data_IF_501179995660
#
_entry.id   IF_501179995660
#
_cell.length_a   1.000
_cell.length_b   1.000
_cell.length_c   1.000
_cell.angle_alpha   90.00
_cell.angle_beta   90.00
_cell.angle_gamma   90.00
#
_symmetry.space_group_name_H-M   'P 1'
#
loop_
_entity.id
_entity.type
_entity.pdbx_description
1 polymer ?
#
# COMPACT_ATOMS: atom_id res chain seq x y z
N UNK A 1 -1.18 18.55 34.71
CA UNK A 1 0.14 18.58 34.30
C UNK A 1 -0.17 17.59 33.61
N UNK A 2 -0.25 17.99 31.99
CA UNK A 2 -1.00 17.22 30.93
C UNK A 2 0.63 16.30 30.85
N UNK A 3 0.64 14.85 30.60
CA UNK A 3 1.52 13.91 30.50
C UNK A 3 1.81 13.79 28.92
N UNK A 4 2.53 14.26 28.53
CA UNK A 4 3.41 14.21 27.15
C UNK A 4 3.65 13.00 26.63
N UNK A 5 2.25 12.69 26.29
CA UNK A 5 2.73 11.44 25.58
C UNK A 5 3.45 10.89 24.57
N UNK A 6 4.50 10.20 24.77
CA UNK A 6 5.75 10.04 24.34
C UNK A 6 5.62 9.58 22.53
N UNK A 7 5.39 9.64 21.45
CA UNK A 7 5.46 9.32 19.95
C UNK A 7 6.13 8.06 20.43
N UNK A 8 5.22 6.47 19.73
CA UNK A 8 5.90 5.19 19.64
C UNK A 8 6.67 5.44 18.27
N UNK A 9 7.97 4.94 18.48
CA UNK A 9 8.79 4.67 17.64
C UNK A 9 9.60 3.88 17.80
N UNK A 10 9.19 2.43 16.58
CA UNK A 10 10.37 0.96 16.44
C UNK A 10 10.96 1.67 15.43
N UNK A 11 12.38 1.08 15.85
CA UNK A 11 13.15 1.08 14.77
C UNK A 11 13.48 -0.26 14.20
N UNK A 12 13.97 -0.14 13.06
CA UNK A 12 14.42 -1.42 12.31
C UNK A 12 14.91 -2.21 12.57
N UNK A 13 14.78 -3.31 12.99
CA UNK A 13 16.30 -4.66 13.37
C UNK A 13 16.09 -5.51 11.76
N UNK A 14 17.05 -5.51 11.11
CA UNK A 14 17.23 -6.14 9.75
C UNK A 14 16.63 -5.85 8.68
N UNK A 15 15.47 -6.99 8.41
CA UNK A 15 14.92 -6.48 6.98
C UNK A 15 13.40 -6.29 7.40
N UNK A 16 13.19 -6.21 8.58
CA UNK A 16 11.40 -6.39 8.99
C UNK A 16 10.67 -4.63 8.97
N UNK A 17 11.46 -3.56 7.88
CA UNK A 17 10.56 -2.73 7.43
C UNK A 17 9.34 -2.55 7.20
N UNK A 18 8.70 -3.40 6.88
CA UNK A 18 7.13 -3.63 6.46
C UNK A 18 6.70 -3.64 8.11
N UNK A 19 7.11 -4.70 9.03
CA UNK A 19 6.37 -5.19 10.49
C UNK A 19 6.60 -3.63 11.06
N UNK A 20 7.60 -2.91 11.18
CA UNK A 20 7.89 -1.89 12.06
C UNK A 20 6.95 -0.34 11.39
N UNK A 21 7.15 -0.44 10.17
CA UNK A 21 5.79 0.71 9.58
C UNK A 21 4.65 0.11 9.79
N UNK A 22 3.97 -0.77 10.00
CA UNK A 22 2.77 -1.41 10.63
C UNK A 22 2.37 -0.90 12.03
N UNK A 23 3.41 -1.38 12.95
CA UNK A 23 3.39 -1.03 14.56
C UNK A 23 3.43 0.64 14.46
N UNK A 24 4.48 1.12 13.94
CA UNK A 24 4.75 2.89 13.78
C UNK A 24 3.32 3.53 13.31
N UNK A 25 2.35 2.70 12.05
CA UNK A 25 0.98 3.00 11.86
C UNK A 25 0.09 3.26 12.77
N UNK A 26 0.15 2.45 13.91
CA UNK A 26 -0.68 1.88 14.50
C UNK A 26 -0.34 2.45 15.69
N UNK A 27 1.00 3.70 15.89
CA UNK A 27 1.49 3.77 17.51
C UNK A 27 1.28 2.60 18.59
N UNK A 28 1.59 1.65 18.42
CA UNK A 28 1.32 0.64 19.22
C UNK A 28 2.87 -0.74 19.30
N UNK A 29 3.16 -0.67 19.96
CA UNK A 29 4.32 -1.86 20.33
C UNK A 29 3.03 -3.15 20.26
N UNK A 30 4.49 -4.00 19.28
CA UNK A 30 3.35 -5.46 18.82
C UNK A 30 2.14 -5.11 18.60
N UNK A 31 1.62 -4.43 17.78
CA UNK A 31 0.23 -4.35 16.80
C UNK A 31 1.05 -5.33 15.63
N UNK A 32 2.08 -5.98 15.30
CA UNK A 32 2.40 -6.92 14.40
C UNK A 32 3.85 -7.32 15.39
N UNK A 33 3.75 -8.73 14.94
CA UNK A 33 4.78 -9.78 15.28
C UNK A 33 5.31 -10.59 13.47
N UNK A 34 7.01 -10.25 13.63
CA UNK A 34 7.64 -10.90 12.66
C UNK A 34 6.46 -12.59 12.54
N UNK A 35 6.34 -13.86 13.48
CA UNK A 35 5.01 -14.98 13.24
C UNK A 35 4.05 -14.31 12.59
N UNK A 36 3.00 -13.15 13.14
CA UNK A 36 2.12 -12.82 12.31
C UNK A 36 2.39 -12.32 10.88
N UNK A 37 3.02 -11.56 10.52
CA UNK A 37 3.37 -11.33 9.50
C UNK A 37 3.99 -13.10 8.12
N UNK A 38 4.54 -13.65 8.74
CA UNK A 38 4.83 -14.86 8.22
C UNK A 38 4.07 -15.95 7.97
N UNK A 39 2.99 -15.62 8.85
CA UNK A 39 1.48 -16.47 8.97
C UNK A 39 0.61 -15.94 7.65
N UNK A 40 0.29 -14.36 7.64
CA UNK A 40 -0.35 -13.74 6.45
C UNK A 40 0.42 -14.11 5.02
N UNK A 41 2.00 -13.48 5.04
CA UNK A 41 2.21 -14.47 3.67
C UNK A 41 2.15 -15.67 3.37
N UNK A 42 2.12 -16.60 4.55
CA UNK A 42 1.82 -18.17 3.80
C UNK A 42 0.73 -18.20 3.27
N UNK A 43 -0.50 -17.44 4.05
CA UNK A 43 -1.52 -17.84 3.31
C UNK A 43 -2.33 -17.12 2.15
N UNK A 44 -1.46 -16.18 1.97
CA UNK A 44 -1.52 -15.19 0.60
C UNK A 44 -0.82 -16.11 -0.65
N UNK A 45 0.20 -17.21 0.15
CA UNK A 45 1.20 -17.87 -1.23
C UNK A 45 0.82 -19.48 -0.47
N UNK A 46 0.03 -20.01 -0.37
CA UNK A 46 0.06 -21.55 0.26
C UNK A 46 0.75 -22.47 -0.83
N UNK A 47 0.66 -22.15 -1.89
CA UNK A 47 1.65 -23.30 -2.82
C UNK A 47 2.71 -23.59 -2.97
N UNK A 48 3.46 -23.16 -2.35
CA UNK A 48 5.00 -22.91 -2.90
C UNK A 48 5.88 -22.96 -1.71
N UNK A 49 5.97 -24.45 -1.64
CA UNK A 49 6.91 -24.86 -0.82
C UNK A 49 8.29 -24.69 -0.60
N UNK A 50 8.75 -23.97 -1.77
CA UNK A 50 9.98 -23.03 -1.82
C UNK A 50 9.36 -21.65 -2.65
N UNK A 51 9.12 -20.75 -2.17
CA UNK A 51 8.94 -19.14 -2.27
C UNK A 51 10.19 -19.14 -3.12
N UNK A 52 10.28 -18.49 -4.21
CA UNK A 52 11.71 -17.96 -4.86
C UNK A 52 11.83 -16.50 -4.39
N UNK A 53 10.56 -16.15 -3.49
CA UNK A 53 10.20 -14.95 -3.32
C UNK A 53 9.94 -14.70 -1.47
N UNK A 54 10.45 -15.69 -0.84
CA UNK A 54 10.71 -16.21 0.19
C UNK A 54 12.20 -15.25 0.31
N UNK A 55 12.55 -14.57 1.19
CA UNK A 55 13.97 -14.16 1.22
C UNK A 55 13.96 -15.78 2.14
N UNK A 56 14.64 -16.38 1.60
CA UNK A 56 14.96 -18.36 1.78
C UNK A 56 15.59 -18.59 3.07
N UNK A 57 15.57 -17.53 3.97
CA UNK A 57 16.03 -17.19 5.18
C UNK A 57 15.53 -16.58 6.19
N UNK A 58 13.98 -16.29 6.04
CA UNK A 58 12.57 -15.41 6.91
C UNK A 58 13.40 -14.25 7.50
N UNK A 59 13.91 -13.55 6.75
CA UNK A 59 14.85 -12.53 6.95
C UNK A 59 13.94 -10.85 7.09
N UNK A 60 12.49 -10.97 6.80
CA UNK A 60 11.50 -9.77 6.59
C UNK A 60 11.27 -9.25 6.21
N UNK A 61 11.52 -8.81 4.27
CA UNK A 61 11.11 -8.66 3.36
C UNK A 61 9.87 -8.80 2.76
N UNK A 62 8.70 -8.37 3.51
CA UNK A 62 7.23 -8.09 3.24
C UNK A 62 6.97 -7.51 2.10
N UNK A 63 6.09 -7.84 0.86
CA UNK A 63 5.33 -7.19 -0.12
C UNK A 63 4.19 -6.30 0.72
N UNK A 64 3.64 -5.44 -0.63
CA UNK A 64 2.31 -4.80 -0.40
C UNK A 64 1.15 -5.65 0.35
N UNK A 65 1.10 -6.94 -0.41
CA UNK A 65 -0.16 -7.70 -0.41
C UNK A 65 0.19 -8.49 1.49
N UNK A 66 0.71 -8.39 2.10
CA UNK A 66 1.14 -8.56 3.49
C UNK A 66 0.55 -7.59 3.93
N UNK A 67 1.24 -6.28 3.65
CA UNK A 67 1.10 -4.91 4.34
C UNK A 67 -0.86 -4.77 4.17
N UNK A 68 -1.33 -4.62 2.81
CA UNK A 68 -2.39 -4.53 2.92
C UNK A 68 -3.55 -5.70 3.81
N UNK A 69 -3.01 -7.10 3.74
CA UNK A 69 -3.40 -8.23 4.55
C UNK A 69 -3.82 -7.33 6.39
N UNK A 70 -2.71 -7.36 6.63
CA UNK A 70 -2.42 -6.84 7.92
C UNK A 70 -3.63 -5.70 8.36
N UNK A 71 -3.20 -4.79 7.35
CA UNK A 71 -4.46 -3.52 7.69
C UNK A 71 -5.96 -4.11 7.62
N UNK A 72 -6.13 -4.69 6.78
CA UNK A 72 -7.60 -5.68 7.09
C UNK A 72 -7.84 -6.30 8.40
N UNK A 73 -6.96 -6.81 9.09
CA UNK A 73 -7.42 -7.25 9.80
C UNK A 73 -7.57 -6.40 11.18
N UNK A 74 -7.22 -4.97 11.06
CA UNK A 74 -7.38 -4.09 11.52
C UNK A 74 -8.43 -3.20 11.35
N UNK A 75 -9.56 -3.18 10.49
CA UNK A 75 -10.31 -2.48 9.77
C UNK A 75 -10.15 -1.50 8.52
N UNK A 76 -8.70 -1.24 8.23
CA UNK A 76 -8.22 -0.30 7.81
C UNK A 76 -7.69 -0.82 6.01
N UNK A 77 -7.97 -0.19 5.20
CA UNK A 77 -7.49 -0.65 3.36
C UNK A 77 -6.55 0.79 3.58
N UNK A 78 -5.58 0.32 2.61
CA UNK A 78 -4.26 0.84 1.86
C UNK A 78 -5.03 1.25 0.25
N UNK A 79 -5.15 2.57 0.11
CA UNK A 79 -5.32 3.10 -1.15
C UNK A 79 -3.90 3.38 -2.21
N UNK A 80 -3.99 3.07 -3.05
CA UNK A 80 -2.83 3.21 -3.87
C UNK A 80 -3.15 4.63 -4.25
N UNK A 81 -2.24 5.61 -4.26
CA UNK A 81 -2.15 7.49 -4.47
C UNK A 81 -1.58 7.10 -6.09
N UNK A 82 -2.34 7.85 -6.60
CA UNK A 82 -2.27 7.95 -8.46
C UNK A 82 -1.20 9.28 -8.29
N UNK A 83 0.23 8.80 -8.59
CA UNK A 83 0.98 10.02 -8.39
C UNK A 83 0.91 11.04 -9.82
N UNK A 84 -0.32 11.13 -10.06
CA UNK A 84 -0.44 12.00 -11.21
C UNK A 84 -1.36 12.97 -11.00
N UNK A 85 -1.78 12.80 -9.56
CA UNK A 85 -3.26 14.01 -9.04
C UNK A 85 -1.72 14.50 -7.88
N UNK A 86 -2.64 15.90 -7.86
CA UNK A 86 -2.15 16.78 -6.92
C UNK A 86 -2.22 16.00 -5.24
N UNK A 87 -1.37 15.75 -4.38
CA UNK A 87 -1.90 15.61 -3.20
C UNK A 87 -2.72 16.28 -2.63
N UNK A 88 -2.87 17.45 -2.93
CA UNK A 88 -3.75 18.82 -2.35
C UNK A 88 -4.88 17.75 -2.75
N UNK A 89 -5.76 17.29 -2.95
CA UNK A 89 -6.95 16.19 -3.22
C UNK A 89 -7.36 15.62 -2.09
N UNK A 90 -6.31 15.08 -1.47
CA UNK A 90 -6.32 14.10 -0.20
C UNK A 90 -7.40 15.31 0.88
N UNK A 91 -8.50 14.28 1.47
CA UNK A 91 -8.97 14.62 3.01
C UNK A 91 -8.16 14.11 3.97
N UNK A 92 -7.39 14.99 4.56
CA UNK A 92 -6.60 14.48 5.57
C UNK A 92 -6.93 14.18 6.99
N UNK A 93 -8.59 14.79 6.95
CA UNK A 93 -9.16 13.96 8.17
C UNK A 93 -9.86 12.69 8.21
N UNK A 94 -9.88 12.05 7.47
CA UNK A 94 -10.63 10.95 7.05
C UNK A 94 -9.21 9.86 6.68
N UNK A 95 -8.20 10.19 7.03
CA UNK A 95 -6.61 9.76 6.56
C UNK A 95 -6.37 8.89 8.20
N UNK A 96 -5.99 7.73 8.37
CA UNK A 96 -5.24 7.05 9.60
C UNK A 96 -3.78 7.27 9.09
N UNK A 97 -3.24 7.55 8.08
CA UNK A 97 -1.65 7.79 7.52
C UNK A 97 -1.61 7.03 6.66
N UNK A 98 0.08 6.90 6.19
CA UNK A 98 0.59 6.60 4.85
C UNK A 98 1.09 6.00 5.05
N UNK A 99 1.72 5.26 3.93
CA UNK A 99 2.81 4.16 3.72
C UNK A 99 3.84 4.44 2.29
N UNK A 100 4.61 4.55 2.42
CA UNK A 100 5.92 4.78 1.40
C UNK A 100 6.55 3.56 1.33
N UNK A 101 6.32 3.66 -0.29
CA UNK A 101 7.56 2.79 -0.47
C UNK A 101 8.86 3.50 -1.78
N UNK A 102 10.02 3.48 -1.04
CA UNK A 102 11.43 3.81 -1.32
C UNK A 102 12.34 3.22 -1.99
N UNK A 103 13.09 3.60 -3.11
CA UNK A 103 14.65 2.86 -3.19
C UNK A 103 14.93 3.14 -1.83
N UNK A 104 16.03 2.17 -1.50
CA UNK A 104 16.94 2.17 -0.43
C UNK A 104 18.09 1.15 -0.72
N UNK A 105 19.67 1.84 -0.50
CA UNK A 105 20.10 1.69 -0.79
C UNK A 105 21.20 0.37 1.03
N UNK A 106 21.73 -0.33 0.05
CA UNK A 106 22.71 -1.20 1.26
C UNK A 106 24.02 -0.75 1.40
N UNK A 107 24.02 -0.25 2.78
CA UNK A 107 25.22 -0.43 2.75
C UNK A 107 25.99 -1.60 3.55
N UNK A 108 27.31 -1.94 3.10
CA UNK A 108 28.11 -2.83 3.78
C UNK A 108 29.40 -2.53 4.06
N UNK A 109 29.61 -1.95 5.56
CA UNK A 109 31.12 -1.40 5.96
C UNK A 109 31.28 -0.18 5.18
N UNK A 110 32.17 0.32 4.07
CA UNK A 110 32.66 1.54 3.42
C UNK A 110 31.92 1.33 2.11
N UNK A 111 31.34 0.57 1.98
CA UNK A 111 30.82 -0.11 0.29
C UNK A 111 29.07 -0.29 0.03
N UNK A 112 28.98 0.74 -0.48
CA UNK A 112 27.43 1.39 -1.25
C UNK A 112 27.09 -0.55 -2.07
N UNK A 113 26.70 -1.41 -1.97
CA UNK A 113 26.27 -2.10 -2.82
C UNK A 113 25.25 -1.74 -3.68
N UNK A 114 25.21 -1.89 -5.06
CA UNK A 114 24.34 -1.97 -6.39
C UNK A 114 22.78 -2.47 -5.95
N UNK A 115 22.61 -3.47 -4.92
CA UNK A 115 21.25 -4.03 -4.78
C UNK A 115 20.36 -2.61 -4.26
N UNK A 116 19.28 -2.13 -5.25
CA UNK A 116 18.26 -1.86 -4.94
C UNK A 116 16.99 -2.24 -4.31
N UNK A 117 17.20 -2.14 -2.96
CA UNK A 117 15.96 -2.64 -2.19
C UNK A 117 14.75 -2.00 -2.02
N UNK A 118 13.85 -2.49 -1.64
CA UNK A 118 12.67 -1.67 -1.36
C UNK A 118 12.02 -1.36 0.40
N UNK A 119 12.43 -0.41 0.70
CA UNK A 119 11.90 0.26 1.85
C UNK A 119 10.32 0.61 2.35
N UNK A 120 9.81 0.20 3.25
CA UNK A 120 8.48 0.65 3.82
C UNK A 120 8.82 1.74 4.89
N UNK A 121 8.44 2.59 4.70
CA UNK A 121 7.96 4.12 5.26
C UNK A 121 6.01 4.27 5.70
N UNK A 122 6.51 4.90 7.20
CA UNK A 122 5.02 5.34 7.75
C UNK A 122 5.36 6.76 7.82
N UNK A 123 4.18 7.12 7.90
CA UNK A 123 3.97 8.84 8.07
C UNK A 123 2.51 8.79 8.95
N UNK A 124 2.82 9.68 9.53
CA UNK A 124 1.15 9.66 10.68
C UNK A 124 1.47 10.73 11.30
N UNK A 125 -0.54 11.40 11.42
CA UNK A 125 -0.43 12.60 12.51
C UNK A 125 -0.71 12.37 13.76
N UNK A 126 0.14 12.86 14.61
CA UNK A 126 -0.04 12.94 15.66
C UNK A 126 -0.02 13.77 16.86
N UNK A 127 -1.12 14.15 17.51
CA UNK A 127 -1.21 15.42 18.38
C UNK A 127 -1.23 16.77 17.59
N UNK A 128 -1.79 16.68 16.42
CA UNK A 128 -2.08 17.75 14.86
C UNK A 128 -0.57 17.81 14.03
N UNK A 129 0.27 17.13 14.23
CA UNK A 129 1.32 17.26 13.36
C UNK A 129 1.56 15.77 12.80
N UNK A 130 2.22 15.84 11.42
CA UNK A 130 2.64 14.83 10.89
C UNK A 130 4.21 14.85 10.96
N UNK A 131 4.03 13.19 11.65
CA UNK A 131 5.54 12.52 11.17
C UNK A 131 6.17 11.52 10.05
N UNK A 132 7.30 11.74 9.78
CA UNK A 132 7.89 10.72 9.27
C UNK A 132 8.53 9.51 10.68
N UNK A 133 8.33 8.16 10.57
CA UNK A 133 8.44 7.65 11.42
C UNK A 133 9.10 6.24 10.75
N UNK A 134 10.03 6.61 9.48
CA UNK A 134 10.85 5.70 9.20
C UNK A 134 11.50 4.96 10.04
N UNK A 135 11.82 3.85 10.30
CA UNK A 135 11.86 2.73 11.02
C UNK A 135 13.96 2.76 11.05
N UNK A 136 14.18 3.82 9.93
CA UNK A 136 15.74 3.61 9.87
C UNK A 136 16.49 4.90 10.28
N UNK A 137 15.51 5.73 11.07
CA UNK A 137 15.67 7.20 11.50
C UNK A 137 16.05 6.81 13.40
N UNK A 138 16.77 7.80 13.74
CA UNK A 138 17.12 7.47 15.44
C UNK A 138 16.10 7.76 16.31
N UNK A 139 15.12 8.93 16.02
CA UNK A 139 13.60 9.50 15.96
C UNK A 139 12.69 9.58 15.01
N UNK A 140 11.56 10.07 15.82
CA UNK A 140 10.40 10.44 14.77
C UNK A 140 10.95 11.86 14.17
N UNK A 141 10.73 12.12 12.66
CA UNK A 141 10.89 13.39 12.03
C UNK A 141 10.08 14.16 12.56
N UNK A 142 9.91 15.31 12.23
CA UNK A 142 8.60 16.08 12.56
C UNK A 142 8.90 16.70 10.94
N UNK A 143 7.42 16.76 10.08
CA UNK A 143 7.17 17.18 8.89
C UNK A 143 6.44 18.40 9.39
N UNK A 144 5.48 18.63 10.27
CA UNK A 144 4.72 20.32 9.98
C UNK A 144 3.11 19.63 10.20
N UNK A 145 2.35 20.48 9.86
CA UNK A 145 0.95 20.85 9.31
C UNK A 145 0.91 19.85 8.45
N UNK A 146 -0.90 20.25 7.78
CA UNK A 146 -1.19 19.68 6.54
C UNK A 146 -0.34 20.39 5.56
N UNK A 147 -0.47 21.55 5.44
CA UNK A 147 0.37 22.36 4.20
C UNK A 147 1.24 21.54 4.36
N UNK A 148 2.83 21.21 4.97
CA UNK A 148 3.95 21.11 5.44
C UNK A 148 3.77 19.51 5.03
N UNK A 149 3.16 19.06 5.06
CA UNK A 149 2.74 17.33 5.10
C UNK A 149 2.06 17.24 2.64
N UNK A 150 1.47 18.07 2.47
CA UNK A 150 1.17 18.21 0.91
C UNK A 150 2.33 18.79 0.46
N UNK A 151 3.29 19.70 1.16
CA UNK A 151 4.51 19.44 0.43
C UNK A 151 5.41 18.64 0.52
N UNK A 152 5.56 18.18 1.59
CA UNK A 152 6.42 16.65 1.44
C UNK A 152 6.05 15.96 0.98
N UNK A 153 4.44 15.58 0.59
CA UNK A 153 4.14 14.34 -0.58
C UNK A 153 4.65 14.92 -1.79
N UNK A 154 4.52 15.98 -2.26
CA UNK A 154 4.43 16.34 -3.81
C UNK A 154 6.08 15.65 -4.15
N UNK A 155 7.31 16.08 -3.16
CA UNK A 155 8.76 16.21 -3.30
C UNK A 155 8.68 14.89 -3.46
N UNK A 156 8.13 13.50 -2.29
CA UNK A 156 8.02 12.46 -2.56
C UNK A 156 8.08 11.57 -4.04
N UNK A 157 6.67 12.26 -4.30
CA UNK A 157 5.97 11.98 -5.36
C UNK A 157 6.50 12.55 -7.25
N UNK A 158 7.44 13.34 -6.86
CA UNK A 158 8.43 13.86 -7.84
C UNK A 158 9.20 12.45 -8.53
N UNK A 159 10.03 11.38 -7.66
CA UNK A 159 10.39 10.62 -7.76
C UNK A 159 9.60 9.31 -8.83
N UNK A 160 9.74 8.82 -9.75
CA UNK A 160 8.67 7.85 -10.01
C UNK A 160 8.97 6.67 -9.84
N UNK A 161 10.53 6.55 -8.71
CA UNK A 161 10.88 4.92 -7.95
C UNK A 161 9.77 5.12 -6.38
N UNK A 162 9.34 6.08 -6.13
CA UNK A 162 8.53 5.94 -5.07
C UNK A 162 7.04 5.63 -5.31
N UNK A 163 6.75 4.87 -4.09
CA UNK A 163 4.87 4.43 -4.16
C UNK A 163 4.63 5.27 -3.11
N UNK A 164 3.49 5.81 -2.95
CA UNK A 164 2.21 6.23 -1.85
C UNK A 164 0.95 5.49 -1.61
N UNK A 165 1.10 5.20 -0.21
CA UNK A 165 -0.28 4.44 -0.13
C UNK A 165 -1.34 5.05 1.13
N UNK A 166 -2.52 5.76 0.93
CA UNK A 166 -3.17 6.25 1.56
C UNK A 166 -3.80 5.44 2.48
N UNK A 167 -3.75 5.16 3.80
CA UNK A 167 -4.38 4.32 4.97
C UNK A 167 -5.18 5.21 5.09
N UNK A 168 -6.74 4.26 5.08
CA UNK A 168 -8.09 4.78 5.55
C UNK A 168 -8.81 3.68 6.28
N UNK A 169 -9.45 4.18 7.00
CA UNK A 169 -10.55 3.08 7.40
C UNK A 169 -11.34 2.22 6.44
N UNK A 170 -11.86 1.08 6.42
CA UNK A 170 -12.95 0.23 5.54
C UNK A 170 -13.76 1.14 5.01
N UNK A 171 -14.59 1.30 6.09
CA UNK A 171 -16.21 2.91 5.42
C UNK A 171 -15.69 3.54 4.84
N UNK A 172 -14.33 4.76 5.25
CA UNK A 172 -13.70 5.94 3.84
C UNK A 172 -13.36 5.49 2.69
N UNK A 173 -12.92 4.02 2.63
CA UNK A 173 -13.08 3.75 1.07
C UNK A 173 -13.95 3.22 0.55
N UNK A 174 -14.82 2.38 1.39
CA UNK A 174 -15.98 2.08 0.75
C UNK A 174 -16.61 3.28 -0.01
N UNK A 175 -16.68 4.42 0.68
CA UNK A 175 -17.45 5.96 0.36
C UNK A 175 -16.53 6.91 -0.34
N UNK A 176 -15.31 6.76 -0.54
CA UNK A 176 -14.25 7.41 -1.46
C UNK A 176 -14.06 8.77 -0.62
N UNK A 177 -14.17 8.92 0.74
CA UNK A 177 -13.90 9.94 1.11
C UNK A 177 -12.94 10.46 2.08
N UNK A 178 -11.52 10.01 1.15
CA UNK A 178 -10.19 9.76 1.47
C UNK A 178 -9.77 11.30 0.60
N UNK A 179 -10.75 11.92 -0.67
CA UNK A 179 -10.14 12.32 -1.10
C UNK A 179 -11.61 13.30 -1.31
N UNK A 180 -10.98 14.88 -1.72
CA UNK A 180 -12.05 15.58 -1.50
C UNK A 180 -13.01 15.60 -2.67
N UNK A 181 -14.21 15.72 -2.89
CA UNK A 181 -15.20 15.53 -3.83
C UNK A 181 -15.38 15.83 -5.11
N UNK A 182 -14.97 17.26 -4.82
CA UNK A 182 -15.18 17.85 -6.12
C UNK A 182 -14.08 17.69 -7.31
N UNK A 183 -12.91 16.85 -6.81
CA UNK A 183 -12.41 16.21 -8.04
C UNK A 183 -12.51 15.30 -8.23
N UNK A 184 -13.23 14.29 -8.00
CA UNK A 184 -14.08 13.25 -8.20
C UNK A 184 -15.00 13.39 -9.63
N UNK A 185 -15.46 14.53 -9.82
CA UNK A 185 -16.83 15.20 -10.74
C UNK A 185 -15.57 15.11 -12.04
N UNK A 186 -14.86 15.72 -11.92
CA UNK A 186 -14.11 16.67 -13.04
C UNK A 186 -13.87 15.12 -14.18
N UNK A 187 -13.42 14.14 -13.91
CA UNK A 187 -12.72 12.54 -14.26
C UNK A 187 -13.95 12.31 -15.07
N UNK A 188 -15.51 12.50 -14.39
CA UNK A 188 -16.43 11.77 -15.17
C UNK A 188 -17.08 12.34 -16.83
N UNK A 189 -16.20 13.92 -16.76
CA UNK A 189 -16.96 14.65 -17.99
C UNK A 189 -15.38 14.36 -19.43
N UNK A 190 -14.49 13.92 -18.55
CA UNK A 190 -13.15 13.71 -19.64
C UNK A 190 -13.40 12.04 -20.81
N UNK A 191 -14.16 11.20 -19.84
CA UNK A 191 -14.34 9.83 -20.66
C UNK A 191 -15.64 9.82 -21.56
N UNK A 192 -16.16 11.22 -21.83
CA UNK A 192 -17.44 10.82 -22.92
C UNK A 192 -17.17 12.13 -24.15
N UNK A 193 -15.71 12.23 -24.42
CA UNK A 193 -15.79 12.69 -25.40
C UNK A 193 -14.77 12.23 -26.73
N UNK A 194 -14.92 11.47 -27.52
CA UNK A 194 -14.40 10.74 -28.50
C UNK A 194 -15.40 10.35 -29.78
N UNK A 195 -15.59 11.24 -30.54
CA UNK A 195 -16.29 11.42 -31.30
C UNK A 195 -15.30 10.95 -32.71
N UNK A 196 -15.25 9.87 -32.90
CA UNK A 196 -15.09 9.72 -34.77
C UNK A 196 -14.32 10.29 -35.20
N UNK A 197 -13.52 9.21 -36.62
CA UNK A 197 -12.15 9.19 -36.92
C UNK A 197 -12.46 9.90 -38.33
N UNK A 198 -10.39 10.45 -38.07
CA UNK A 198 -10.03 10.37 -40.08
C UNK A 198 -9.09 9.62 -40.73
N UNK A 199 -8.97 9.59 -41.63
CA UNK A 199 -7.87 8.48 -42.04
C UNK A 199 -6.53 9.11 -42.91
N UNK A 200 -5.65 8.59 -42.82
CA UNK A 200 -4.72 8.69 -43.98
C UNK A 200 -3.12 8.95 -43.45
N UNK A 201 -2.10 7.87 -43.75
CA UNK A 201 -0.75 8.16 -43.33
C UNK A 201 0.47 7.05 -43.22
N UNK A 202 0.62 6.11 -44.39
CA UNK A 202 1.01 4.55 -43.90
C UNK A 202 2.29 5.22 -43.59
N UNK A 203 3.38 4.07 -42.83
CA UNK A 203 4.55 3.12 -42.84
C UNK A 203 5.34 2.50 -41.89
N UNK A 204 5.77 1.23 -42.44
CA UNK A 204 6.73 0.69 -41.66
C UNK A 204 6.55 -0.10 -40.49
N UNK A 205 6.31 -1.24 -39.95
CA UNK A 205 6.93 -1.66 -39.20
C UNK A 205 8.73 -2.58 -39.57
N UNK A 206 9.96 -2.85 -38.04
CA UNK A 206 9.51 -4.12 -38.06
C UNK A 206 9.86 -4.58 -36.79
N UNK A 207 9.55 -5.98 -36.59
CA UNK A 207 9.52 -6.84 -35.47
C UNK A 207 11.21 -6.80 -34.91
N UNK A 208 11.29 -6.63 -33.17
CA UNK A 208 11.42 -7.82 -32.58
C UNK A 208 11.07 -7.85 -31.25
N UNK A 209 10.39 -8.96 -30.19
CA UNK A 209 10.07 -9.07 -29.10
C UNK A 209 11.30 -9.18 -27.97
N UNK A 210 11.04 -8.82 -26.77
CA UNK A 210 10.53 -10.35 -25.87
C UNK A 210 9.58 -9.61 -24.69
N UNK A 211 8.82 -10.36 -24.18
CA UNK A 211 7.92 -9.88 -23.57
C UNK A 211 8.16 -10.28 -21.65
N UNK A 212 7.78 -9.53 -20.81
CA UNK A 212 7.77 -9.55 -19.61
C UNK A 212 6.46 -8.77 -18.87
N UNK A 213 5.71 -10.04 -18.78
CA UNK A 213 4.36 -9.82 -18.05
C UNK A 213 4.06 -9.05 -16.61
N UNK A 214 3.99 -8.06 -15.83
CA UNK A 214 2.97 -7.56 -14.46
C UNK A 214 1.69 -7.17 -15.15
N UNK A 215 1.02 -8.09 -15.69
CA UNK A 215 -0.72 -7.36 -15.73
C UNK A 215 -1.22 -7.77 -13.75
N UNK A 216 -1.16 -6.50 -12.99
CA UNK A 216 -1.88 -6.56 -11.74
C UNK A 216 -2.41 -5.56 -12.34
N UNK A 217 -3.77 -5.53 -13.22
CA UNK A 217 -4.44 -4.35 -13.46
C UNK A 217 -6.07 -4.19 -12.05
N UNK A 218 -5.28 -2.85 -11.34
CA UNK A 218 -6.07 -2.55 -10.66
C UNK A 218 -7.19 -2.26 -10.49
N UNK A 219 -8.10 -1.77 -11.58
CA UNK A 219 -9.19 -1.20 -12.50
C UNK A 219 -10.16 -2.02 -12.58
N UNK A 220 -10.49 -3.45 -12.11
CA UNK A 220 -11.42 -4.11 -12.42
C UNK A 220 -11.76 -4.78 -11.01
N UNK A 221 -12.19 -3.82 -10.40
CA UNK A 221 -13.00 -5.11 -9.05
C UNK A 221 -14.34 -5.33 -8.95
N UNK A 222 -15.08 -4.75 -9.92
CA UNK A 222 -16.65 -4.80 -9.98
C UNK A 222 -16.86 -5.97 -10.22
N UNK A 223 -16.62 -7.10 -10.67
CA UNK A 223 -16.78 -8.16 -11.78
C UNK A 223 -16.80 -9.50 -10.94
N UNK A 224 -15.69 -9.67 -9.74
CA UNK A 224 -15.45 -10.95 -9.03
C UNK A 224 -15.85 -11.12 -7.83
N UNK A 225 -16.93 -9.97 -7.30
CA UNK A 225 -17.01 -10.34 -5.76
C UNK A 225 -18.57 -10.72 -5.49
N UNK A 226 -19.32 -10.70 -6.84
CA UNK A 226 -20.25 -11.63 -7.26
C UNK A 226 -20.47 -12.85 -7.22
N UNK A 227 -19.43 -13.76 -7.37
CA UNK A 227 -19.28 -15.11 -7.86
C UNK A 227 -18.76 -15.84 -6.43
N UNK A 228 -19.18 -15.34 -5.16
CA UNK A 228 -18.64 -16.15 -3.86
C UNK A 228 -20.11 -16.07 -2.98
N UNK A 229 -21.17 -16.24 -3.45
CA UNK A 229 -22.40 -16.27 -2.84
C UNK A 229 -23.44 -17.56 -2.85
N UNK A 230 -22.68 -17.93 -4.19
CA UNK A 230 -23.76 -18.81 -4.65
C UNK A 230 -23.61 -20.55 -4.43
N UNK A 231 -22.52 -21.12 -3.63
CA UNK A 231 -22.79 -22.69 -3.04
C UNK A 231 -22.51 -22.69 -2.08
N UNK A 232 -23.77 -23.29 -1.43
CA UNK A 232 -24.30 -24.40 -0.51
C UNK A 232 -25.67 -24.33 -0.07
N UNK A 233 -26.11 -24.29 -0.40
CA UNK A 233 -27.69 -25.04 0.21
C UNK A 233 -27.92 -26.26 -0.70
N UNK A 234 -27.43 -28.06 -0.44
CA UNK A 234 -27.97 -28.75 -1.25
C UNK A 234 -27.37 -30.00 -0.54
N UNK A 235 -28.51 -31.05 -0.27
CA UNK A 235 -27.80 -32.56 0.56
C UNK A 235 -27.94 -32.42 1.79
N UNK A 236 -28.98 -33.13 2.54
CA UNK A 236 -29.95 -33.90 2.19
C UNK A 236 -30.05 -34.86 3.09
N UNK A 237 -31.82 -35.17 3.25
CA UNK A 237 -32.47 -35.91 4.58
C UNK A 237 -31.77 -36.97 4.54
N UNK A 238 -31.38 -38.23 5.45
CA UNK A 238 -31.34 -39.52 5.26
C UNK A 238 -32.09 -40.16 5.91
N UNK A 239 -33.36 -40.37 6.07
CA UNK A 239 -34.26 -40.94 6.45
C UNK A 239 -35.06 -42.36 5.23
N UNK A 240 -34.60 -43.69 5.07
CA UNK A 240 -35.56 -44.74 5.33
C UNK A 240 -35.48 -46.35 6.03
N UNK A 241 -36.29 -46.38 6.59
CA UNK A 241 -36.72 -47.70 7.02
C UNK A 241 -36.31 -49.10 6.40
N UNK A 242 -35.81 -50.18 7.18
CA UNK A 242 -36.18 -51.67 6.97
C UNK A 242 -35.97 -52.13 8.43
#
# INVERSE_FOLDING_TARGET
MSSKQTIYHEKQVKELCALHALNNLFQMRATYSKSELDAICSRLSPNVWINPHRSMLGLGNYDINVIMAALQKKGCEAVWFDKRKDPGCLDLSNICGFILNVPSDYKLGFVMLPLRRRHWITIRQIQGNFYNLDSKLESPQLIGRSSDLIAYLKEQLDSKEKELFVVVSKEVEEKQLWMHQYTMEGNKQSAQNTGQPQADGQCDSPVDSISSLSQYDYRNRDAECLKLTEVSNCVGSAEINY
#
